data_IF_163437362758
#
_entry.id   IF_163437362758
#
_cell.length_a   1.000
_cell.length_b   1.000
_cell.length_c   1.000
_cell.angle_alpha   90.00
_cell.angle_beta   90.00
_cell.angle_gamma   90.00
#
_symmetry.space_group_name_H-M   'P 1'
#
loop_
_entity.id
_entity.type
_entity.pdbx_description
1 polymer ?
#
# COMPACT_ATOMS: atom_id res chain seq x y z
N UNK A 1 30.63 3.40 2.42
CA UNK A 1 28.66 3.85 2.30
C UNK A 1 28.24 4.52 1.61
N UNK A 2 28.86 5.02 0.27
CA UNK A 2 28.07 5.97 -0.55
C UNK A 2 26.63 5.45 -1.07
N UNK A 3 25.88 7.04 -1.02
CA UNK A 3 24.33 6.24 -1.85
C UNK A 3 25.03 6.38 -3.26
N UNK A 4 23.90 4.73 -3.62
CA UNK A 4 23.43 4.49 -5.02
C UNK A 4 23.30 5.67 -5.75
N UNK A 5 22.41 6.66 -5.50
CA UNK A 5 22.18 8.32 -6.21
C UNK A 5 23.07 8.42 -6.91
N UNK A 6 24.27 8.27 -5.89
CA UNK A 6 25.36 9.14 -6.08
C UNK A 6 26.39 8.47 -7.65
N UNK A 7 26.00 6.98 -7.62
CA UNK A 7 26.22 6.31 -8.73
C UNK A 7 25.45 6.17 -9.60
N UNK A 8 24.80 7.12 -10.22
CA UNK A 8 23.53 6.32 -11.16
C UNK A 8 23.92 5.77 -12.35
N UNK A 9 24.69 5.64 -12.49
CA UNK A 9 25.51 5.02 -13.80
C UNK A 9 25.64 3.67 -13.43
N UNK A 10 26.16 3.24 -11.60
CA UNK A 10 27.11 2.31 -11.13
C UNK A 10 27.86 2.02 -12.00
N UNK A 11 29.25 2.70 -12.23
CA UNK A 11 30.34 2.67 -12.95
C UNK A 11 31.49 2.89 -12.23
N UNK A 12 32.35 2.23 -11.09
CA UNK A 12 33.53 1.91 -10.68
C UNK A 12 34.69 2.13 -11.53
N UNK A 13 35.33 3.57 -10.74
CA UNK A 13 36.89 3.56 -11.56
C UNK A 13 37.88 4.62 -11.29
N UNK A 14 39.05 4.50 -11.75
CA UNK A 14 39.95 5.54 -11.45
C UNK A 14 39.67 6.62 -12.39
N UNK A 15 39.42 6.40 -13.51
CA UNK A 15 38.81 7.70 -14.42
C UNK A 15 37.94 7.43 -15.06
N UNK A 16 37.37 8.57 -16.20
CA UNK A 16 36.43 8.31 -17.15
C UNK A 16 36.60 7.06 -17.92
N UNK A 17 37.80 6.52 -18.48
CA UNK A 17 38.00 5.98 -19.36
C UNK A 17 38.66 4.78 -18.96
N UNK A 18 38.43 4.37 -17.67
CA UNK A 18 39.00 3.20 -16.65
C UNK A 18 38.12 2.75 -15.70
N UNK A 19 37.09 2.22 -15.78
CA UNK A 19 35.84 2.13 -14.74
C UNK A 19 35.49 0.53 -15.24
N UNK A 20 34.84 0.09 -14.13
CA UNK A 20 33.82 -0.92 -13.89
C UNK A 20 32.83 -1.13 -14.40
N UNK A 21 32.06 -1.07 -15.55
CA UNK A 21 30.15 -1.06 -15.93
C UNK A 21 29.18 -2.07 -15.13
N UNK A 22 29.35 -1.98 -13.88
CA UNK A 22 28.19 -3.11 -13.37
C UNK A 22 26.98 -3.45 -13.91
N UNK A 23 25.92 -2.39 -14.69
CA UNK A 23 24.88 -2.96 -14.87
C UNK A 23 25.46 -3.66 -16.62
N UNK A 24 26.51 -3.23 -17.26
CA UNK A 24 26.94 -4.05 -18.50
C UNK A 24 27.55 -5.49 -18.33
N UNK A 25 27.55 -5.81 -16.87
CA UNK A 25 27.97 -7.07 -15.94
C UNK A 25 26.64 -7.69 -16.13
N UNK A 26 25.56 -7.25 -15.52
CA UNK A 26 24.94 -8.09 -14.99
C UNK A 26 23.95 -7.38 -14.26
N UNK A 27 24.52 -6.08 -13.60
CA UNK A 27 24.10 -5.91 -11.92
C UNK A 27 22.38 -5.79 -12.46
N UNK A 28 21.35 -6.68 -11.05
CA UNK A 28 20.34 -6.45 -11.24
C UNK A 28 20.12 -5.46 -10.09
N UNK A 29 20.77 -5.60 -8.34
CA UNK A 29 20.26 -5.15 -7.16
C UNK A 29 21.56 -4.36 -7.03
N UNK A 30 21.44 -3.22 -6.21
CA UNK A 30 22.24 -3.04 -5.54
C UNK A 30 22.16 -2.75 -3.84
N UNK A 31 22.28 -3.61 -2.86
CA UNK A 31 21.52 -3.69 -1.42
C UNK A 31 22.69 -3.01 -0.55
N UNK A 32 21.84 -1.80 -0.06
CA UNK A 32 22.93 -1.70 1.06
C UNK A 32 22.43 -1.19 2.45
N UNK A 33 22.91 -0.98 2.94
CA UNK A 33 22.92 -0.58 4.52
C UNK A 33 22.81 0.72 5.58
N UNK A 34 23.40 0.60 6.45
CA UNK A 34 23.84 2.10 7.28
C UNK A 34 22.90 3.18 7.68
N UNK A 35 22.00 3.50 6.34
CA UNK A 35 21.32 4.29 6.73
C UNK A 35 19.87 4.15 7.38
N UNK A 36 19.71 3.22 7.86
CA UNK A 36 18.60 2.80 8.67
C UNK A 36 17.23 3.13 7.38
N UNK A 37 16.85 3.55 6.55
CA UNK A 37 15.95 3.98 5.48
C UNK A 37 15.14 2.61 5.18
N UNK A 38 13.94 2.56 4.90
CA UNK A 38 13.72 1.48 3.84
C UNK A 38 13.43 2.46 2.39
N UNK A 39 14.00 2.01 1.70
CA UNK A 39 14.04 2.87 0.06
C UNK A 39 13.96 1.09 -0.62
N UNK A 40 13.43 1.36 -1.77
CA UNK A 40 13.49 0.62 -3.54
C UNK A 40 13.33 1.48 -3.96
N UNK A 41 14.30 1.91 -5.43
CA UNK A 41 14.41 2.53 -6.12
C UNK A 41 14.59 1.63 -7.46
N UNK A 42 13.88 1.75 -8.53
CA UNK A 42 14.65 0.86 -10.03
C UNK A 42 15.11 2.50 -10.85
N UNK A 43 16.02 2.24 -10.65
CA UNK A 43 16.86 3.38 -11.78
C UNK A 43 16.74 3.49 -13.40
N UNK A 44 16.00 4.26 -14.17
CA UNK A 44 15.30 4.05 -15.39
C UNK A 44 16.64 4.03 -16.22
N UNK A 45 17.59 4.76 -16.57
CA UNK A 45 18.58 4.33 -17.31
C UNK A 45 18.98 3.11 -17.28
N UNK A 46 19.44 2.56 -16.19
CA UNK A 46 20.33 1.35 -15.98
C UNK A 46 19.28 0.06 -15.89
N UNK A 47 17.88 0.19 -15.10
CA UNK A 47 17.20 -1.03 -14.55
C UNK A 47 17.71 -1.18 -13.36
N UNK A 48 18.67 -0.92 -12.68
CA UNK A 48 19.17 -1.70 -11.34
C UNK A 48 18.18 -1.02 -10.64
N UNK A 49 17.83 -2.11 -8.89
CA UNK A 49 16.97 -1.81 -8.18
C UNK A 49 18.43 -1.36 -7.14
N UNK A 50 18.67 -0.38 -6.12
CA UNK A 50 18.35 -0.01 -5.15
C UNK A 50 17.82 0.23 -4.09
N UNK A 51 18.01 -0.72 -2.81
CA UNK A 51 17.53 -0.98 -1.97
C UNK A 51 17.87 -1.52 -0.62
N UNK A 52 17.33 -0.39 0.31
CA UNK A 52 17.65 -0.48 1.58
C UNK A 52 16.75 -1.04 2.47
N UNK A 53 16.78 -1.46 3.84
CA UNK A 53 15.89 -1.28 4.75
C UNK A 53 16.07 -0.99 6.20
N UNK A 54 15.06 -0.62 6.91
CA UNK A 54 15.06 -0.04 8.09
C UNK A 54 15.90 -1.52 9.06
N UNK A 55 16.43 -0.85 10.58
CA UNK A 55 16.74 -2.77 11.22
C UNK A 55 15.91 -3.42 11.76
N UNK A 56 16.13 -4.37 11.85
CA UNK A 56 14.92 -5.60 12.34
C UNK A 56 14.77 -5.19 13.98
N UNK A 57 15.94 -4.88 14.68
CA UNK A 57 15.64 -4.00 15.66
C UNK A 57 15.24 -2.65 16.56
N UNK A 58 15.48 -1.99 15.95
CA UNK A 58 15.14 -0.53 15.97
C UNK A 58 14.28 0.29 14.95
N UNK A 59 14.22 -0.48 13.60
CA UNK A 59 13.45 0.18 12.74
C UNK A 59 14.27 1.68 12.01
N UNK A 60 13.54 2.31 10.95
CA UNK A 60 14.81 3.60 10.11
C UNK A 60 14.45 4.67 10.91
N UNK A 61 15.09 5.58 10.50
CA UNK A 61 15.32 7.11 10.81
C UNK A 61 14.45 7.80 10.07
N UNK A 62 13.98 7.13 9.03
CA UNK A 62 12.27 7.77 8.49
C UNK A 62 11.56 7.43 8.96
N UNK A 63 11.25 6.75 9.92
CA UNK A 63 10.43 6.50 10.84
C UNK A 63 9.29 5.00 10.45
N UNK A 64 10.21 4.37 9.99
CA UNK A 64 9.75 3.12 9.61
C UNK A 64 10.01 2.44 10.38
N UNK A 65 9.16 1.10 10.75
CA UNK A 65 8.96 0.23 11.96
C UNK A 65 10.05 -0.17 11.66
N UNK A 66 10.30 -1.54 12.70
CA UNK A 66 11.49 -2.34 12.74
C UNK A 66 10.97 -3.06 11.54
N UNK A 67 11.93 -3.65 10.97
CA UNK A 67 11.65 -4.73 9.18
C UNK A 67 12.56 -5.34 8.58
N UNK A 68 12.39 -5.85 7.73
CA UNK A 68 13.35 -6.90 7.50
C UNK A 68 12.99 -7.01 5.88
N UNK A 69 13.57 -6.65 4.26
CA UNK A 69 12.98 -7.31 3.33
C UNK A 69 13.39 -8.78 3.05
N UNK A 70 12.32 -9.51 2.39
CA UNK A 70 12.47 -10.65 1.44
C UNK A 70 13.08 -10.84 0.04
N UNK A 71 13.79 -10.76 -0.55
CA UNK A 71 14.41 -10.67 -2.13
C UNK A 71 14.32 -11.81 -2.93
N UNK A 72 13.39 -11.83 -3.74
CA UNK A 72 13.43 -12.93 -4.40
C UNK A 72 13.59 -12.75 -6.01
N UNK A 73 14.97 -13.67 -6.48
CA UNK A 73 15.45 -13.16 -7.52
C UNK A 73 14.88 -14.36 -8.18
N UNK A 74 13.92 -14.57 -9.85
CA UNK A 74 13.64 -15.54 -10.65
C UNK A 74 15.06 -15.88 -11.65
N UNK A 75 15.16 -16.83 -12.16
CA UNK A 75 15.87 -17.67 -13.21
C UNK A 75 16.37 -16.67 -14.56
N UNK A 76 16.12 -15.44 -14.64
CA UNK A 76 15.95 -14.30 -15.83
C UNK A 76 16.60 -13.35 -14.59
N UNK A 77 16.88 -13.54 -13.63
CA UNK A 77 17.49 -12.51 -12.79
C UNK A 77 16.71 -11.29 -12.48
N UNK A 78 15.55 -11.10 -12.44
CA UNK A 78 14.36 -10.39 -11.94
C UNK A 78 14.31 -10.00 -10.56
N UNK A 79 14.40 -8.98 -9.96
CA UNK A 79 14.60 -8.76 -8.68
C UNK A 79 13.17 -8.38 -8.37
N UNK A 80 12.87 -9.08 -7.38
CA UNK A 80 11.52 -8.66 -6.41
C UNK A 80 11.58 -8.78 -5.14
N UNK A 81 10.66 -7.55 -4.29
CA UNK A 81 11.42 -7.18 -3.27
C UNK A 81 9.92 -6.94 -2.23
N UNK A 82 10.49 -7.46 -0.74
CA UNK A 82 8.77 -7.46 -0.48
C UNK A 82 9.67 -6.79 1.15
N UNK A 83 8.73 -5.88 1.77
CA UNK A 83 8.73 -5.55 3.08
C UNK A 83 8.40 -5.87 4.13
N UNK A 84 8.73 -6.62 5.18
CA UNK A 84 8.10 -7.23 6.61
C UNK A 84 8.43 -6.80 7.79
N UNK A 85 7.66 -6.39 8.59
CA UNK A 85 7.87 -5.64 10.06
C UNK A 85 8.13 -6.74 10.92
N UNK A 86 8.73 -6.89 11.75
CA UNK A 86 9.39 -7.84 13.00
C UNK A 86 8.62 -7.28 13.89
N UNK A 87 8.03 -8.17 14.94
CA UNK A 87 7.35 -8.22 16.05
C UNK A 87 6.26 -7.71 15.85
N UNK A 88 5.60 -7.51 14.78
CA UNK A 88 4.11 -7.33 14.67
C UNK A 88 3.84 -8.62 14.61
N UNK A 89 2.12 -8.72 15.28
CA UNK A 89 1.23 -9.63 14.88
C UNK A 89 0.61 -9.33 13.52
N UNK A 90 0.18 -10.81 12.80
CA UNK A 90 -0.29 -10.13 11.63
C UNK A 90 -1.70 -9.91 11.90
N UNK A 91 -1.97 -8.93 10.84
CA UNK A 91 -3.58 -7.62 11.18
C UNK A 91 -4.05 -7.51 10.44
N UNK A 92 -5.25 -6.92 10.18
CA UNK A 92 -6.04 -6.75 9.28
C UNK A 92 -7.16 -5.53 9.60
N UNK A 93 -7.25 -4.69 9.29
CA UNK A 93 -8.31 -3.40 9.64
C UNK A 93 -8.60 -3.07 8.55
N UNK A 94 -10.26 -2.56 8.82
CA UNK A 94 -10.56 -1.13 7.94
C UNK A 94 -10.42 0.00 8.75
N UNK A 95 -9.65 0.89 8.14
CA UNK A 95 -9.32 2.62 8.77
C UNK A 95 -10.07 3.28 8.07
N UNK A 96 -10.87 3.07 7.27
CA UNK A 96 -11.69 3.95 6.66
C UNK A 96 -13.63 3.65 7.11
N UNK A 97 -14.01 4.75 7.32
CA UNK A 97 -15.58 4.55 7.94
C UNK A 97 -15.66 4.26 9.30
N UNK A 98 -14.80 5.04 10.33
CA UNK A 98 -14.59 5.55 11.28
C UNK A 98 -15.57 6.44 12.19
N UNK A 99 -16.26 6.15 13.22
CA UNK A 99 -17.18 7.25 13.73
C UNK A 99 -18.14 7.69 13.18
N UNK A 100 -18.59 7.00 11.99
CA UNK A 100 -20.31 7.14 11.66
C UNK A 100 -20.20 8.18 10.50
N UNK A 101 -19.51 9.05 10.27
CA UNK A 101 -19.19 9.84 9.38
C UNK A 101 -18.80 9.15 8.15
N UNK A 102 -19.35 9.23 6.58
CA UNK A 102 -18.84 8.83 5.99
C UNK A 102 -18.36 9.69 5.30
N UNK A 103 -16.70 9.73 4.98
CA UNK A 103 -16.27 10.68 3.82
C UNK A 103 -16.88 10.29 2.52
N UNK A 104 -17.30 10.84 1.80
CA UNK A 104 -18.03 10.79 0.05
C UNK A 104 -17.31 11.62 -0.82
N UNK A 105 -16.51 10.40 -1.60
CA UNK A 105 -16.07 11.48 -2.34
C UNK A 105 -16.39 12.53 -3.52
N UNK A 106 -15.85 12.95 -4.42
CA UNK A 106 -16.78 14.13 -5.34
C UNK A 106 -17.44 13.04 -6.73
N UNK A 107 -17.31 11.38 -6.29
CA UNK A 107 -17.50 10.42 -7.43
C UNK A 107 -18.88 10.37 -6.48
N UNK A 108 -19.26 10.20 -5.53
CA UNK A 108 -20.37 9.65 -4.76
C UNK A 108 -20.18 8.45 -4.46
N UNK A 109 -18.81 8.09 -3.97
CA UNK A 109 -18.56 6.74 -3.57
C UNK A 109 -17.94 7.08 -2.54
N UNK A 110 -17.46 5.81 -1.83
CA UNK A 110 -16.87 5.99 -0.09
C UNK A 110 -16.05 5.21 -0.45
N UNK A 111 -14.95 5.97 -0.30
CA UNK A 111 -13.05 4.95 0.16
C UNK A 111 -13.06 4.25 0.93
N UNK A 112 -12.62 2.91 0.97
CA UNK A 112 -12.48 2.26 1.54
C UNK A 112 -10.85 1.59 1.54
N UNK A 113 -10.43 1.90 2.80
CA UNK A 113 -9.30 1.98 3.28
C UNK A 113 -8.95 0.61 4.26
N UNK A 114 -7.98 -0.35 3.81
CA UNK A 114 -7.65 -1.06 4.95
C UNK A 114 -6.13 -1.08 4.67
N UNK A 115 -5.75 -1.08 6.15
CA UNK A 115 -4.26 -1.92 6.56
C UNK A 115 -4.06 -3.20 7.09
N UNK A 116 -3.25 -3.95 6.29
CA UNK A 116 -3.11 -5.37 6.24
C UNK A 116 -1.66 -5.75 6.11
N UNK A 117 -0.86 -6.31 7.35
CA UNK A 117 0.09 -6.72 7.05
C UNK A 117 0.07 -8.51 7.49
N UNK A 118 1.44 -8.88 7.54
CA UNK A 118 1.62 -10.55 7.89
C UNK A 118 3.05 -10.18 8.49
N UNK A 119 3.64 -10.62 9.27
CA UNK A 119 5.51 -10.83 9.18
C UNK A 119 5.73 -12.28 8.40
N UNK A 120 4.78 -13.19 8.84
CA UNK A 120 4.91 -14.76 8.30
C UNK A 120 4.71 -14.95 6.68
N UNK A 121 3.48 -14.49 6.62
CA UNK A 121 2.89 -15.02 4.83
C UNK A 121 2.43 -13.31 4.02
N UNK A 122 2.90 -13.28 2.99
CA UNK A 122 2.22 -12.19 2.07
C UNK A 122 0.80 -12.11 1.96
N UNK A 123 0.15 -11.32 2.15
CA UNK A 123 -1.33 -11.24 1.64
C UNK A 123 -1.37 -11.16 -0.41
N UNK A 124 -1.89 -11.85 -0.65
CA UNK A 124 -1.86 -12.62 -2.22
C UNK A 124 -2.74 -11.47 -2.78
N UNK A 125 -4.46 -11.82 -2.14
CA UNK A 125 -5.50 -11.01 -2.78
C UNK A 125 -6.35 -10.60 -1.54
N UNK A 126 -7.26 -9.80 -1.79
CA UNK A 126 -8.16 -9.22 -0.59
C UNK A 126 -9.09 -8.75 -1.76
N UNK A 127 -10.85 -9.21 -0.83
CA UNK A 127 -11.50 -9.07 -1.57
C UNK A 127 -12.98 -8.19 -0.33
N UNK A 128 -13.33 -7.55 -0.67
CA UNK A 128 -14.66 -6.83 0.23
C UNK A 128 -16.11 -7.19 -0.72
N UNK A 129 -17.25 -7.04 0.16
CA UNK A 129 -18.53 -7.04 -0.67
C UNK A 129 -19.12 -6.49 0.93
N UNK A 130 -20.15 -6.22 0.33
CA UNK A 130 -21.11 -5.24 1.70
C UNK A 130 -22.55 -6.25 1.64
N UNK A 131 -23.23 -6.00 2.99
CA UNK A 131 -24.05 -6.83 3.22
C UNK A 131 -24.92 -5.81 4.19
N UNK A 132 -26.40 -6.01 4.44
CA UNK A 132 -27.31 -5.29 5.34
C UNK A 132 -28.33 -6.33 5.74
N UNK A 133 -28.32 -6.31 6.88
CA UNK A 133 -29.52 -7.33 7.50
C UNK A 133 -28.92 -8.94 7.54
N UNK A 134 -27.61 -9.00 7.22
CA UNK A 134 -27.26 -10.33 6.89
C UNK A 134 -27.13 -10.78 5.90
N UNK A 135 -27.80 -10.35 4.37
CA UNK A 135 -28.03 -10.36 3.43
C UNK A 135 -27.00 -9.81 2.33
N UNK A 136 -26.46 -10.52 1.53
CA UNK A 136 -25.40 -9.80 0.77
C UNK A 136 -26.27 -8.95 -0.30
N UNK A 137 -25.55 -7.33 -0.55
CA UNK A 137 -26.26 -6.47 -0.55
C UNK A 137 -25.44 -6.03 -2.14
N UNK A 138 -24.21 -6.33 -2.03
CA UNK A 138 -22.80 -5.91 -3.04
C UNK A 138 -22.63 -6.72 -3.10
N UNK A 139 -21.75 -7.37 -4.76
CA UNK A 139 -21.25 -8.61 -4.89
C UNK A 139 -19.56 -8.89 -4.59
N UNK A 140 -18.79 -9.29 -4.77
CA UNK A 140 -17.25 -9.54 -4.34
C UNK A 140 -16.52 -8.69 -4.72
N UNK A 141 -16.27 -7.71 -4.67
CA UNK A 141 -14.92 -7.17 -5.11
C UNK A 141 -13.71 -7.00 -5.15
N UNK A 142 -12.36 -6.90 -6.01
CA UNK A 142 -10.56 -6.60 -5.47
C UNK A 142 -10.62 -5.57 -4.58
N UNK A 143 -9.89 -5.05 -3.87
CA UNK A 143 -9.12 -4.17 -3.21
C UNK A 143 -7.75 -4.25 -4.04
N UNK A 144 -7.23 -2.95 -4.42
CA UNK A 144 -6.15 -2.65 -4.85
C UNK A 144 -4.37 -2.55 -3.73
N UNK A 145 -4.18 -3.12 -3.68
CA UNK A 145 -2.75 -2.86 -3.09
C UNK A 145 -2.45 -1.23 -3.45
N UNK A 146 -2.18 -0.91 -2.26
CA UNK A 146 -1.50 1.19 -2.86
C UNK A 146 -0.15 0.96 -2.32
N UNK A 147 0.46 -0.01 -0.65
CA UNK A 147 1.63 0.23 -0.45
C UNK A 147 1.59 -1.04 0.27
N UNK A 148 2.75 -1.52 0.60
CA UNK A 148 3.18 -2.65 1.42
C UNK A 148 2.07 -2.75 2.65
N UNK A 149 1.23 -2.36 3.72
CA UNK A 149 0.84 -2.36 3.72
C UNK A 149 -0.92 -1.59 3.61
N UNK A 150 -1.03 -1.48 3.13
CA UNK A 150 -2.50 -0.48 2.48
C UNK A 150 -3.19 -1.24 1.17
N UNK A 151 -4.15 -1.38 1.15
CA UNK A 151 -5.09 -1.63 0.56
C UNK A 151 -6.59 -0.65 0.37
N UNK A 152 -6.70 -0.82 -0.81
CA UNK A 152 -7.72 0.21 -1.39
C UNK A 152 -9.11 -0.13 -2.31
N UNK A 153 -10.12 0.54 -2.15
CA UNK A 153 -10.99 0.38 -2.92
C UNK A 153 -12.03 1.23 -2.75
N UNK A 154 -12.97 1.24 -4.01
CA UNK A 154 -14.52 2.15 -3.72
C UNK A 154 -15.42 1.84 -3.64
N UNK A 155 -16.19 2.23 -2.43
CA UNK A 155 -17.57 1.32 -2.75
C UNK A 155 -18.83 2.17 -2.86
N UNK A 156 -19.58 2.13 -4.08
CA UNK A 156 -20.13 2.35 -4.89
C UNK A 156 -21.38 2.80 -3.80
N UNK A 157 -22.20 4.20 -3.58
CA UNK A 157 -23.18 4.55 -2.89
C UNK A 157 -24.79 4.06 -3.60
N UNK A 158 -25.38 3.06 -3.53
CA UNK A 158 -26.52 2.68 -3.91
C UNK A 158 -27.63 3.56 -3.30
N UNK A 159 -28.87 4.51 -3.98
CA UNK A 159 -30.02 4.99 -3.25
C UNK A 159 -30.48 4.09 -2.93
N UNK A 160 -30.68 2.69 -3.05
CA UNK A 160 -31.37 2.23 -1.95
C UNK A 160 -31.02 1.60 -0.77
N UNK A 161 -29.91 2.37 -0.67
CA UNK A 161 -29.35 1.94 0.83
C UNK A 161 -29.20 2.87 1.55
N UNK A 162 -29.72 4.10 0.88
CA UNK A 162 -30.15 5.33 1.93
C UNK A 162 -31.35 4.58 3.04
N UNK A 163 -30.77 5.54 4.66
CA UNK A 163 -31.17 4.90 5.74
C UNK A 163 -31.15 3.64 5.90
N UNK A 164 -30.22 2.80 5.43
CA UNK A 164 -29.71 1.37 5.95
C UNK A 164 -28.55 1.64 6.72
N UNK A 165 -28.51 0.31 7.71
CA UNK A 165 -26.97 0.23 8.28
C UNK A 165 -27.11 -1.13 7.17
N UNK A 166 -25.31 -0.47 6.55
CA UNK A 166 -24.29 -1.51 6.46
C UNK A 166 -23.44 -2.15 7.01
N UNK A 167 -23.03 -3.11 6.29
CA UNK A 167 -21.80 -3.90 7.13
C UNK A 167 -21.03 -4.04 5.78
N UNK A 168 -19.93 -3.69 5.83
CA UNK A 168 -18.66 -4.02 5.01
C UNK A 168 -17.70 -5.11 5.76
N UNK A 169 -17.58 -6.35 4.99
CA UNK A 169 -16.64 -7.45 5.21
C UNK A 169 -15.11 -7.69 4.36
N UNK A 170 -14.16 -7.54 4.94
CA UNK A 170 -12.91 -7.51 3.99
C UNK A 170 -12.41 -9.16 4.36
N UNK A 171 -11.68 -9.32 3.28
CA UNK A 171 -11.54 -11.36 3.47
C UNK A 171 -9.93 -11.18 2.86
N UNK A 172 -8.92 -11.15 3.06
CA UNK A 172 -7.46 -10.71 2.81
C UNK A 172 -7.23 -12.54 2.72
N UNK A 173 -6.44 -13.00 1.69
CA UNK A 173 -6.34 -14.32 1.30
C UNK A 173 -4.46 -14.57 1.60
N UNK A 174 -3.91 -15.33 2.25
CA UNK A 174 -2.24 -15.14 1.66
C UNK A 174 -1.56 -16.20 1.16
N UNK A 175 -0.38 -16.73 1.15
CA UNK A 175 -0.29 -16.75 0.45
C UNK A 175 0.37 -18.63 0.94
N UNK A 176 0.27 -18.49 2.14
CA UNK A 176 0.34 -19.58 3.04
C UNK A 176 -1.06 -20.44 2.84
N UNK A 177 -2.18 -19.65 1.95
CA UNK A 177 -3.44 -20.51 2.48
C UNK A 177 -4.73 -20.12 3.13
N UNK A 178 -4.13 -19.51 4.43
CA UNK A 178 -5.03 -18.35 5.27
C UNK A 178 -5.71 -17.77 5.03
N UNK A 179 -6.68 -17.49 5.81
CA UNK A 179 -8.12 -16.49 5.31
C UNK A 179 -8.13 -15.62 6.92
N UNK A 180 -8.09 -14.42 6.50
CA UNK A 180 -8.76 -13.87 7.44
C UNK A 180 -9.88 -12.52 7.06
N UNK A 181 -10.47 -12.30 7.92
CA UNK A 181 -11.98 -11.57 7.77
C UNK A 181 -11.71 -10.32 8.76
N UNK A 182 -12.33 -9.50 8.23
CA UNK A 182 -12.46 -8.49 9.65
C UNK A 182 -14.21 -7.40 9.01
N UNK A 183 -14.68 -6.94 9.30
CA UNK A 183 -15.94 -6.30 9.28
C UNK A 183 -16.28 -4.95 10.18
N UNK A 184 -16.74 -3.80 9.51
CA UNK A 184 -17.27 -2.68 9.87
C UNK A 184 -18.98 -2.14 9.23
N UNK A 185 -19.67 -1.86 10.11
CA UNK A 185 -20.55 -1.11 9.73
C UNK A 185 -20.70 0.07 10.18
N UNK A 186 -21.63 0.59 8.83
CA UNK A 186 -21.67 1.79 8.94
C UNK A 186 -23.31 2.34 8.64
N UNK A 187 -23.57 3.37 8.86
CA UNK A 187 -25.39 3.98 8.43
C UNK A 187 -25.23 4.90 7.45
N UNK A 188 -25.88 4.70 6.39
CA UNK A 188 -26.19 5.70 4.93
C UNK A 188 -26.92 6.70 5.17
N UNK A 189 -26.52 8.12 5.32
CA UNK A 189 -27.32 9.17 5.15
C UNK A 189 -26.71 10.17 3.61
N UNK A 190 -27.52 9.85 2.97
CA UNK A 190 -27.18 10.83 1.96
C UNK A 190 -26.95 12.28 2.19
N UNK A 191 -26.41 12.82 2.42
CA UNK A 191 -25.56 14.28 2.51
C UNK A 191 -26.37 15.10 2.00
N UNK A 192 -27.48 15.98 2.98
CA UNK A 192 -27.90 17.23 2.04
C UNK A 192 -27.02 18.04 1.31
N UNK A 193 -27.56 18.08 0.40
CA UNK A 193 -27.13 18.87 -0.41
C UNK A 193 -27.19 20.95 0.49
N UNK A 194 -26.19 20.97 0.86
CA UNK A 194 -26.29 22.32 1.41
C UNK A 194 -25.98 23.54 0.20
N UNK A 195 -27.45 23.84 -0.24
CA UNK A 195 -27.00 25.35 -0.95
C UNK A 195 -26.04 26.04 -0.58
N UNK A 196 -24.65 25.69 -0.95
CA UNK A 196 -24.22 27.28 -0.68
C UNK A 196 -24.62 28.34 -0.64
N UNK A 197 -25.49 29.40 -0.19
CA UNK A 197 -25.32 30.27 -0.82
C UNK A 197 -24.73 30.86 -2.02
N UNK A 198 -24.56 31.34 -2.84
CA UNK A 198 -23.82 32.12 -4.24
C UNK A 198 -24.53 33.52 -3.99
N UNK A 199 -23.72 33.71 -2.83
CA UNK A 199 -22.65 35.39 -2.80
C UNK A 199 -21.90 35.61 -3.31
N UNK A 200 -21.98 35.78 -4.56
CA UNK A 200 -21.69 36.39 -5.80
C UNK A 200 -22.02 37.73 -5.70
N UNK A 201 -21.03 38.63 -4.30
CA UNK A 201 -21.26 39.97 -4.54
C UNK A 201 -19.91 40.83 -4.24
N UNK A 202 -19.40 40.91 -5.29
CA UNK A 202 -17.94 42.06 -4.86
C UNK A 202 -17.13 41.51 -6.42
N UNK A 203 -17.89 42.25 -6.88
CA UNK A 203 -16.91 43.01 -8.25
C UNK A 203 -18.22 44.13 -8.44
N UNK A 204 -17.35 45.38 -7.68
CA UNK A 204 -17.80 47.07 -8.00
C UNK A 204 -16.39 47.66 -8.03
#
# INVERSE_FOLDING_TARGET
HSLPEDTVAFKYGMSDTEYIDLPAMGLKAWLYGHWHVNHVHKHKVTGVYTICTSTPACGGIDHAPSAFRVLTVDTEGNVASEFRYSYLSPSLHIVSLENGQLPTLPSGKIPLSVNAYSTVSPIRTMRYWCESEGKKVLSSNLLKRQSDFNWYAEIPLLSQWEHRQLTVIVEAFFNNGEVRRCRRSFFYEKPERKQLPLRLSWIK
#
